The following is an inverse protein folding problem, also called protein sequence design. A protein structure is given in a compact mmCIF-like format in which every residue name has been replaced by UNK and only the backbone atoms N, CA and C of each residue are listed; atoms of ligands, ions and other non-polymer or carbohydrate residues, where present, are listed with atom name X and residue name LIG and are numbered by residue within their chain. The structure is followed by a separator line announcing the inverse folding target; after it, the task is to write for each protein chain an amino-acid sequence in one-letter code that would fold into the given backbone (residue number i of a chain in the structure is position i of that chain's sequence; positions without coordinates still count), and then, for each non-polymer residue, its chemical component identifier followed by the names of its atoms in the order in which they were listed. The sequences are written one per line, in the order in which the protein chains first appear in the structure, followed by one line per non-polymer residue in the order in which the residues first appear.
data_IF_238911423566
#
_entry.id   IF_238911423566
#
_cell.length_a   1.000
_cell.length_b   1.000
_cell.length_c   1.000
_cell.angle_alpha   90.00
_cell.angle_beta   90.00
_cell.angle_gamma   90.00
#
_symmetry.space_group_name_H-M   'P 1'
#
loop_
_entity.id
_entity.type
_entity.pdbx_description
1 polymer ?
#
# COMPACT_ATOMS: atom_id res chain seq x y z
N UNK A 1 59.30 34.95 11.69
CA UNK A 1 58.47 35.66 11.83
C UNK A 1 57.31 34.50 11.85
N UNK A 2 56.84 34.23 13.22
CA UNK A 2 55.76 33.43 13.50
C UNK A 2 54.83 33.41 13.22
N UNK A 3 53.97 32.38 12.40
CA UNK A 3 52.90 32.46 12.30
C UNK A 3 52.58 31.09 12.20
N UNK A 4 51.74 31.44 13.78
CA UNK A 4 50.94 29.93 13.90
C UNK A 4 49.88 30.13 13.53
N UNK A 5 49.26 28.80 12.42
CA UNK A 5 48.33 28.94 12.04
C UNK A 5 47.06 27.28 12.78
N UNK A 6 45.88 27.63 13.23
CA UNK A 6 45.29 27.04 14.31
C UNK A 6 44.78 25.99 13.18
N UNK A 7 44.81 25.22 14.49
CA UNK A 7 44.34 23.71 14.09
C UNK A 7 42.60 23.38 14.07
N UNK A 8 42.23 23.64 12.58
CA UNK A 8 40.47 23.39 13.03
C UNK A 8 40.59 21.53 13.60
N UNK A 9 39.93 21.57 14.64
CA UNK A 9 39.02 20.41 14.61
C UNK A 9 37.52 19.91 14.17
N UNK A 10 37.20 19.06 13.30
CA UNK A 10 35.63 18.36 12.69
C UNK A 10 35.67 17.65 13.92
N UNK A 11 34.14 18.38 14.85
CA UNK A 11 33.43 17.70 15.73
C UNK A 11 32.74 16.57 14.78
N UNK A 12 33.03 15.12 14.38
CA UNK A 12 32.18 14.29 13.72
C UNK A 12 30.55 13.87 14.83
N UNK A 13 29.57 14.90 14.32
CA UNK A 13 28.49 14.39 15.14
C UNK A 13 28.28 12.71 14.84
N UNK A 14 28.12 11.86 16.00
CA UNK A 14 27.74 10.77 15.56
C UNK A 14 26.13 10.56 15.57
N UNK A 15 25.55 10.56 14.30
CA UNK A 15 24.58 9.96 14.27
C UNK A 15 23.97 8.93 14.76
N UNK A 16 23.42 8.68 15.82
CA UNK A 16 23.19 7.62 16.40
C UNK A 16 21.73 7.07 15.82
N UNK A 17 21.51 5.84 14.78
CA UNK A 17 20.61 5.08 14.79
C UNK A 17 19.41 5.60 14.03
N UNK A 18 18.58 4.98 13.56
CA UNK A 18 17.25 3.82 13.69
C UNK A 18 17.45 2.55 12.31
N UNK A 19 18.31 2.16 12.43
CA UNK A 19 18.14 0.11 12.16
C UNK A 19 16.99 0.09 13.01
N UNK A 20 15.80 -0.24 11.96
CA UNK A 20 14.24 -0.17 12.35
C UNK A 20 15.21 -2.08 12.64
N UNK A 21 14.42 -2.47 13.75
CA UNK A 21 14.80 -4.08 14.16
C UNK A 21 14.32 -4.77 13.09
N UNK A 22 14.91 -5.67 12.35
CA UNK A 22 15.32 -6.51 11.90
C UNK A 22 14.46 -7.42 12.60
N UNK A 23 13.23 -7.61 12.57
CA UNK A 23 12.13 -8.90 13.44
C UNK A 23 12.61 -10.43 12.64
N UNK A 24 13.51 -10.80 13.05
CA UNK A 24 13.73 -12.18 12.97
C UNK A 24 12.89 -12.82 12.80
N UNK A 25 12.10 -13.90 12.53
CA UNK A 25 11.16 -14.09 12.46
C UNK A 25 11.17 -15.93 12.68
N UNK A 26 12.48 -15.99 13.85
CA UNK A 26 13.32 -17.25 14.31
C UNK A 26 12.43 -17.09 15.88
N UNK A 27 11.35 -17.66 16.08
CA UNK A 27 10.67 -18.41 17.31
C UNK A 27 9.43 -18.91 17.02
N UNK A 28 8.83 -20.27 16.79
CA UNK A 28 7.63 -20.84 17.66
C UNK A 28 8.89 -22.37 17.33
N UNK A 29 9.76 -22.95 18.63
CA UNK A 29 9.78 -24.15 18.33
C UNK A 29 9.03 -24.16 19.93
N UNK A 30 7.71 -23.87 19.74
CA UNK A 30 7.55 -24.83 21.14
C UNK A 30 7.37 -26.39 21.48
N UNK A 31 8.72 -26.95 21.46
CA UNK A 31 8.83 -28.03 21.76
C UNK A 31 10.17 -28.41 23.27
N UNK A 32 9.08 -28.28 23.98
CA UNK A 32 9.76 -27.87 25.51
C UNK A 32 10.45 -29.11 25.81
N UNK A 33 10.70 -29.84 25.10
CA UNK A 33 11.58 -31.35 25.63
C UNK A 33 11.93 -32.37 24.45
N UNK A 34 13.33 -32.26 24.31
CA UNK A 34 13.98 -33.05 23.23
C UNK A 34 12.92 -34.66 22.64
N UNK A 35 12.12 -34.53 21.77
CA UNK A 35 11.23 -35.44 21.02
C UNK A 35 12.34 -35.71 19.93
N UNK A 36 12.32 -37.51 20.01
CA UNK A 36 13.09 -37.87 19.09
C UNK A 36 12.09 -38.17 17.43
N UNK A 37 11.09 -37.69 17.93
CA UNK A 37 10.01 -37.37 16.94
C UNK A 37 10.31 -36.57 15.83
N UNK A 38 10.69 -36.61 14.56
CA UNK A 38 10.82 -35.08 13.92
C UNK A 38 10.17 -35.37 12.57
N UNK A 39 9.53 -33.95 11.98
CA UNK A 39 8.63 -34.46 10.99
C UNK A 39 9.22 -33.10 9.72
N UNK A 40 8.57 -33.29 8.50
CA UNK A 40 9.84 -32.35 7.69
C UNK A 40 8.44 -32.54 7.18
N UNK A 41 8.13 -30.86 6.67
CA UNK A 41 6.85 -30.11 5.55
C UNK A 41 7.23 -29.35 4.50
N UNK A 42 6.38 -29.55 3.20
CA UNK A 42 6.85 -29.05 2.22
C UNK A 42 5.74 -28.80 1.32
N UNK A 43 5.72 -27.64 0.17
CA UNK A 43 4.88 -27.60 -0.65
C UNK A 43 5.52 -27.88 -1.90
N UNK A 44 4.62 -28.40 -3.22
CA UNK A 44 5.05 -28.81 -4.37
C UNK A 44 5.79 -27.87 -5.51
N UNK A 45 5.77 -26.74 -5.22
CA UNK A 45 6.66 -25.39 -5.59
C UNK A 45 8.01 -25.27 -4.39
N UNK A 46 8.47 -25.68 -3.88
CA UNK A 46 9.46 -25.81 -3.00
C UNK A 46 9.87 -26.91 -2.25
N UNK A 47 9.89 -28.34 -2.94
CA UNK A 47 10.95 -29.27 -2.38
C UNK A 47 11.52 -28.96 -1.21
N UNK A 48 12.47 -28.30 -1.13
CA UNK A 48 13.49 -27.40 -0.33
C UNK A 48 12.71 -27.62 1.33
N UNK A 49 12.03 -26.60 1.30
CA UNK A 49 10.78 -26.12 2.32
C UNK A 49 11.89 -24.94 2.81
N UNK A 50 12.84 -24.48 2.34
CA UNK A 50 13.55 -22.96 2.97
C UNK A 50 13.10 -22.14 2.39
N UNK A 51 12.59 -21.81 1.10
CA UNK A 51 11.57 -20.28 0.43
C UNK A 51 10.20 -20.53 0.79
N UNK A 52 9.76 -19.14 0.31
CA UNK A 52 8.27 -18.98 0.50
C UNK A 52 7.37 -18.91 -1.35
N UNK A 53 7.59 -20.14 -1.95
CA UNK A 53 6.97 -20.11 -3.19
C UNK A 53 5.53 -19.14 -3.41
N UNK A 54 5.61 -18.58 -4.37
CA UNK A 54 4.63 -18.20 -5.03
C UNK A 54 2.99 -18.95 -5.39
N UNK A 55 2.07 -18.48 -5.03
CA UNK A 55 0.29 -19.21 -5.88
C UNK A 55 -0.22 -18.21 -6.07
N UNK A 56 -1.05 -18.85 -7.26
CA UNK A 56 -2.22 -17.28 -7.48
C UNK A 56 -3.13 -18.24 -6.78
N UNK A 57 -4.21 -16.96 -7.18
CA UNK A 57 -5.72 -17.61 -6.33
C UNK A 57 -6.45 -18.57 -7.42
N UNK A 58 -6.74 -19.73 -6.81
CA UNK A 58 -7.29 -21.10 -7.59
C UNK A 58 -6.32 -22.10 -7.67
N UNK A 59 -5.22 -21.66 -7.59
CA UNK A 59 -3.92 -22.50 -7.78
C UNK A 59 -4.64 -23.63 -6.83
N UNK A 60 -4.17 -24.99 -7.20
CA UNK A 60 -4.00 -26.45 -6.12
C UNK A 60 -2.34 -26.99 -5.80
N UNK A 61 -2.40 -26.42 -4.09
CA UNK A 61 -1.40 -26.84 -3.75
C UNK A 61 -1.66 -27.63 -3.48
N UNK A 62 -0.20 -28.80 -2.89
CA UNK A 62 -0.26 -30.22 -2.34
C UNK A 62 0.85 -29.77 -1.46
N UNK A 63 0.58 -30.52 -0.17
CA UNK A 63 1.27 -30.35 1.06
C UNK A 63 1.79 -31.61 1.12
N UNK A 64 3.46 -32.02 1.39
CA UNK A 64 4.14 -33.31 1.46
C UNK A 64 4.92 -32.91 3.04
N UNK A 65 4.41 -34.28 3.80
CA UNK A 65 4.93 -34.66 4.99
C UNK A 65 5.59 -35.91 5.12
N UNK A 66 6.73 -36.11 5.91
CA UNK A 66 7.75 -37.32 6.45
C UNK A 66 7.96 -37.12 8.13
N UNK A 67 7.30 -37.91 8.59
CA UNK A 67 7.96 -38.41 10.10
C UNK A 67 8.75 -38.64 9.74
N UNK A 68 9.90 -39.02 11.01
CA UNK A 68 10.91 -39.67 10.95
C UNK A 68 10.62 -41.23 11.33
N UNK A 69 9.38 -41.15 12.31
CA UNK A 69 8.69 -42.32 13.13
C UNK A 69 7.09 -42.78 12.88
N UNK A 70 6.66 -43.55 12.84
CA UNK A 70 5.12 -43.64 12.50
C UNK A 70 4.35 -42.47 13.51
N UNK A 71 3.47 -41.93 12.62
CA UNK A 71 3.04 -40.36 13.56
C UNK A 71 1.67 -39.98 12.79
N UNK A 72 0.53 -39.80 13.56
CA UNK A 72 -0.53 -38.99 13.39
C UNK A 72 -0.16 -37.91 12.64
N UNK A 73 -0.23 -37.44 11.91
CA UNK A 73 -0.53 -35.57 11.01
C UNK A 73 -1.96 -35.48 10.91
N UNK A 74 -1.67 -34.25 11.39
CA UNK A 74 -2.05 -32.66 11.71
C UNK A 74 -1.93 -31.58 10.53
N UNK A 75 -2.89 -30.91 9.90
CA UNK A 75 -2.39 -29.95 9.28
C UNK A 75 -3.47 -28.62 9.29
N UNK A 76 -2.21 -27.42 9.65
CA UNK A 76 -3.48 -25.82 9.65
C UNK A 76 -2.91 -25.31 8.55
N UNK A 77 -3.69 -24.60 8.20
CA UNK A 77 -3.24 -23.50 7.18
C UNK A 77 -3.42 -22.19 8.21
N UNK A 78 -2.27 -21.48 8.25
CA UNK A 78 -2.58 -19.97 8.65
C UNK A 78 -2.08 -19.12 7.65
N UNK A 79 -3.75 -18.13 7.47
CA UNK A 79 -3.50 -17.20 6.32
C UNK A 79 -2.94 -15.82 7.11
N UNK A 80 -2.62 -14.84 5.88
CA UNK A 80 -2.13 -13.96 5.56
C UNK A 80 -2.80 -12.88 7.09
N UNK A 81 -3.87 -13.00 7.04
CA UNK A 81 -5.03 -12.41 7.42
C UNK A 81 -5.21 -13.03 9.49
N UNK A 82 -4.73 -13.87 9.54
CA UNK A 82 -4.63 -14.62 10.48
C UNK A 82 -5.87 -15.31 10.74
N UNK A 83 -6.41 -15.88 9.98
CA UNK A 83 -7.06 -16.98 9.66
C UNK A 83 -6.56 -17.96 9.60
N UNK A 84 -7.44 -19.78 10.40
CA UNK A 84 -6.89 -21.04 10.23
C UNK A 84 -7.91 -21.52 9.48
N UNK A 85 -7.47 -22.53 8.93
CA UNK A 85 -7.91 -23.50 8.05
C UNK A 85 -7.98 -25.00 8.67
N UNK A 86 -8.28 -25.69 8.78
CA UNK A 86 -7.79 -27.12 9.55
C UNK A 86 -7.93 -28.03 7.74
N UNK A 87 -6.62 -28.32 7.50
CA UNK A 87 -6.67 -28.85 6.33
C UNK A 87 -6.68 -30.76 6.52
N UNK A 88 -6.17 -30.90 7.25
CA UNK A 88 -6.07 -32.41 8.14
C UNK A 88 -5.93 -32.59 9.73
N UNK A 89 -7.31 -33.44 10.31
CA UNK A 89 -8.00 -33.84 9.47
C UNK A 89 -9.32 -33.11 9.05
N UNK A 90 -10.07 -33.61 7.55
CA UNK A 90 -10.84 -33.01 7.22
C UNK A 90 -12.38 -34.30 6.76
N UNK A 91 -13.60 -33.59 6.47
CA UNK A 91 -14.43 -34.64 5.67
C UNK A 91 -14.19 -35.90 4.90
N UNK A 92 -13.41 -35.50 4.27
CA UNK A 92 -12.95 -36.39 3.34
C UNK A 92 -11.67 -37.31 3.34
N UNK A 93 -11.09 -36.83 4.27
CA UNK A 93 -9.44 -37.75 5.11
C UNK A 93 -9.27 -37.53 6.13
N UNK A 94 -10.02 -38.61 6.80
CA UNK A 94 -9.98 -38.68 8.40
C UNK A 94 -8.27 -38.94 8.79
N UNK A 95 -8.05 -39.58 10.08
CA UNK A 95 -6.63 -39.45 10.89
C UNK A 95 -5.52 -39.96 10.10
N UNK A 96 -4.84 -38.78 9.65
CA UNK A 96 -3.45 -39.54 8.27
C UNK A 96 -2.52 -39.75 9.58
N UNK A 97 -2.44 -41.50 9.63
CA UNK A 97 -1.11 -42.47 10.17
C UNK A 97 -0.60 -42.07 9.04
N UNK A 98 0.99 -41.55 9.16
CA UNK A 98 1.91 -41.46 8.15
C UNK A 98 3.05 -42.33 8.71
N UNK A 99 3.43 -43.37 8.09
CA UNK A 99 4.82 -44.22 8.33
C UNK A 99 5.74 -43.27 8.13
N UNK A 100 6.94 -44.33 9.03
CA UNK A 100 8.62 -43.24 9.24
C UNK A 100 9.05 -43.60 8.28
N UNK A 101 9.63 -42.42 7.82
CA UNK A 101 10.64 -41.59 6.37
C UNK A 101 9.40 -41.92 5.66
N UNK A 102 8.23 -42.25 5.29
CA UNK A 102 7.25 -42.39 3.90
C UNK A 102 6.72 -40.38 4.16
N UNK A 103 6.93 -40.45 2.64
CA UNK A 103 6.28 -39.03 1.78
C UNK A 103 5.00 -39.17 1.71
N UNK A 104 3.74 -38.48 2.31
CA UNK A 104 2.45 -38.62 2.27
C UNK A 104 2.55 -37.03 1.72
N UNK A 105 1.64 -37.03 0.25
CA UNK A 105 1.10 -35.71 0.29
C UNK A 105 -0.34 -35.51 0.51
N UNK A 106 -1.32 -34.52 0.63
CA UNK A 106 -2.23 -33.68 0.90
C UNK A 106 -2.30 -32.61 0.44
N UNK A 107 -3.27 -32.62 -0.89
CA UNK A 107 -4.32 -33.85 -1.12
C UNK A 107 -3.38 -35.14 -1.94
N UNK A 108 -3.31 -35.84 -1.57
CA UNK A 108 -2.77 -37.29 -2.79
C UNK A 108 -3.59 -37.48 -3.65
N UNK A 109 -2.69 -38.09 -4.19
CA UNK A 109 -3.69 -38.78 -5.79
C UNK A 109 -5.10 -39.42 -5.26
N UNK A 110 -6.09 -39.55 -5.81
CA UNK A 110 -7.04 -40.19 -5.56
C UNK A 110 -8.05 -39.35 -4.16
N UNK A 111 -7.78 -38.96 -3.53
CA UNK A 111 -8.23 -37.63 -2.44
C UNK A 111 -9.32 -37.29 -2.73
N UNK A 112 -10.49 -37.36 -2.36
CA UNK A 112 -12.21 -36.82 -2.34
C UNK A 112 -11.97 -35.17 -2.28
N UNK A 113 -10.71 -34.83 -1.92
CA UNK A 113 -10.61 -33.19 -2.30
C UNK A 113 -9.57 -32.43 -2.59
N UNK A 114 -9.44 -31.05 -2.99
CA UNK A 114 -8.37 -30.36 -3.45
C UNK A 114 -7.96 -29.38 -2.17
N UNK A 115 -7.33 -29.14 -2.44
CA UNK A 115 -6.92 -27.26 -1.03
C UNK A 115 -6.20 -26.75 -2.35
N UNK A 116 -7.12 -26.05 -2.65
CA UNK A 116 -7.52 -24.96 -3.59
C UNK A 116 -7.07 -23.04 -2.73
N UNK A 117 -6.19 -22.52 -3.09
CA UNK A 117 -5.97 -21.38 -2.75
C UNK A 117 -6.91 -20.38 -2.70
N UNK A 118 -7.76 -19.93 -1.91
CA UNK A 118 -8.64 -18.93 -1.66
C UNK A 118 -8.50 -17.64 -0.87
N UNK A 119 -7.37 -17.60 0.01
CA UNK A 119 -7.07 -16.81 0.72
C UNK A 119 -6.56 -15.43 0.12
N UNK A 120 -6.80 -14.45 0.96
CA UNK A 120 -6.34 -12.79 0.70
C UNK A 120 -5.10 -13.48 0.51
N UNK A 121 -4.02 -12.26 -0.44
CA UNK A 121 -2.91 -11.91 -0.75
C UNK A 121 -2.02 -11.87 0.43
N UNK A 122 -0.89 -12.57 0.34
CA UNK A 122 0.03 -12.03 1.57
C UNK A 122 0.77 -13.51 1.84
N UNK A 123 1.05 -13.76 2.86
CA UNK A 123 2.16 -15.01 3.08
C UNK A 123 1.28 -16.17 4.20
N UNK A 124 1.04 -17.13 3.54
CA UNK A 124 0.54 -17.91 4.57
C UNK A 124 1.06 -19.08 4.72
N UNK A 125 0.95 -19.74 6.12
CA UNK A 125 2.05 -20.70 6.58
C UNK A 125 1.42 -21.81 6.98
N UNK A 126 1.58 -22.96 6.20
CA UNK A 126 1.17 -24.35 6.89
C UNK A 126 2.04 -25.03 7.67
N UNK A 127 0.97 -25.09 9.27
CA UNK A 127 2.05 -26.31 10.46
C UNK A 127 1.40 -27.40 10.21
N UNK A 128 2.55 -28.29 10.26
CA UNK A 128 2.49 -29.82 10.53
C UNK A 128 2.86 -30.31 11.88
N UNK A 129 2.07 -30.76 12.59
CA UNK A 129 1.66 -31.13 14.00
C UNK A 129 1.76 -33.04 13.67
N UNK A 130 2.88 -33.73 14.09
CA UNK A 130 2.73 -34.90 14.14
C UNK A 130 3.03 -35.52 15.38
N UNK A 131 1.71 -36.53 15.73
CA UNK A 131 1.70 -36.88 17.09
C UNK A 131 1.67 -38.81 16.83
N UNK A 132 2.55 -39.27 18.12
CA UNK A 132 2.98 -40.92 18.40
C UNK A 132 1.33 -41.81 18.89
N UNK A 133 0.60 -40.34 19.03
CA UNK A 133 -1.07 -41.00 19.65
C UNK A 133 -1.85 -40.47 18.72
N UNK A 134 -3.02 -40.63 18.72
CA UNK A 134 -3.83 -39.59 18.35
C UNK A 134 -4.40 -38.42 19.01
N UNK A 135 -4.52 -37.15 18.66
CA UNK A 135 -4.85 -36.46 19.36
C UNK A 135 -6.23 -35.77 19.11
N UNK A 136 -7.07 -35.51 20.05
CA UNK A 136 -8.49 -35.18 20.27
C UNK A 136 -8.96 -34.10 20.21
N UNK A 137 -8.61 -33.46 18.46
CA UNK A 137 -8.40 -32.29 18.34
C UNK A 137 -10.21 -31.58 18.27
N UNK A 138 -11.38 -32.12 18.76
CA UNK A 138 -12.62 -31.96 18.87
C UNK A 138 -12.84 -30.42 19.40
N UNK A 139 -11.89 -30.36 20.57
CA UNK A 139 -12.12 -28.87 21.25
C UNK A 139 -11.72 -27.63 20.40
N UNK A 140 -10.64 -27.78 19.30
CA UNK A 140 -10.26 -26.56 18.61
C UNK A 140 -10.65 -26.44 17.38
N UNK A 141 -11.21 -27.10 16.48
CA UNK A 141 -11.91 -26.75 15.34
C UNK A 141 -13.64 -27.06 15.72
N UNK A 142 -14.42 -26.17 14.90
CA UNK A 142 -15.45 -26.35 14.87
C UNK A 142 -15.87 -26.16 13.12
N UNK A 143 -16.78 -26.96 12.82
CA UNK A 143 -16.85 -26.30 11.56
C UNK A 143 -17.87 -25.43 11.44
N UNK A 144 -18.17 -24.33 10.80
CA UNK A 144 -19.39 -22.74 10.77
C UNK A 144 -20.58 -23.45 10.21
N UNK A 145 -20.32 -24.07 9.15
CA UNK A 145 -21.66 -24.39 8.51
C UNK A 145 -21.74 -25.89 8.29
N UNK A 146 -22.95 -26.78 8.14
CA UNK A 146 -22.86 -27.83 7.36
C UNK A 146 -22.53 -28.23 5.95
N UNK A 147 -21.90 -27.07 5.24
CA UNK A 147 -21.75 -26.87 4.03
C UNK A 147 -20.02 -26.74 3.91
N UNK A 148 -19.22 -26.56 4.88
CA UNK A 148 -18.00 -26.26 4.70
C UNK A 148 -17.09 -27.64 4.56
N UNK A 149 -15.97 -27.39 4.15
CA UNK A 149 -15.43 -28.37 3.89
C UNK A 149 -14.23 -28.91 5.12
N UNK A 150 -13.66 -27.84 5.37
CA UNK A 150 -12.39 -28.05 6.38
C UNK A 150 -13.07 -26.97 7.94
N UNK A 151 -12.70 -27.39 8.56
CA UNK A 151 -13.21 -26.96 10.13
C UNK A 151 -12.08 -25.62 9.98
N UNK A 152 -13.16 -24.49 11.00
CA UNK A 152 -12.18 -23.64 11.22
C UNK A 152 -11.86 -23.46 12.87
N UNK A 153 -10.57 -22.86 12.87
CA UNK A 153 -10.43 -22.87 14.29
C UNK A 153 -9.75 -21.68 14.93
N UNK A 154 -11.70 -21.81 16.21
CA UNK A 154 -11.86 -20.42 17.05
C UNK A 154 -11.24 -19.56 17.12
N UNK A 155 -9.65 -19.20 16.78
CA UNK A 155 -8.57 -18.64 17.33
C UNK A 155 -7.83 -17.64 16.36
N UNK A 156 -7.49 -16.99 16.54
CA UNK A 156 -7.25 -15.75 15.91
C UNK A 156 -5.18 -15.84 15.59
N UNK A 157 -4.37 -16.20 14.53
CA UNK A 157 -3.47 -15.74 13.72
C UNK A 157 -2.41 -17.02 14.87
N UNK A 158 -1.22 -16.55 14.61
CA UNK A 158 -0.22 -18.20 15.25
C UNK A 158 -0.02 -18.17 16.21
N UNK A 159 0.28 -17.07 17.02
CA UNK A 159 -0.07 -16.91 18.62
C UNK A 159 -0.62 -18.00 19.22
N UNK A 160 -2.24 -17.49 18.86
CA UNK A 160 -3.58 -18.28 19.33
C UNK A 160 -3.55 -19.45 19.19
N UNK A 161 -3.19 -20.18 17.67
CA UNK A 161 -3.22 -21.23 17.26
C UNK A 161 -2.01 -22.19 18.35
N UNK A 162 -1.17 -21.86 18.59
CA UNK A 162 -0.13 -21.91 19.30
C UNK A 162 -0.61 -22.44 21.06
N UNK A 163 -1.23 -21.23 21.50
CA UNK A 163 -1.70 -21.68 22.81
C UNK A 163 -2.95 -22.45 23.19
N UNK A 164 -3.95 -23.05 22.12
CA UNK A 164 -4.97 -23.57 21.58
C UNK A 164 -4.30 -24.90 21.42
N UNK A 165 -3.14 -25.30 20.74
CA UNK A 165 -2.46 -26.49 20.85
C UNK A 165 -1.85 -26.92 22.18
N UNK A 166 -1.33 -26.05 22.49
CA UNK A 166 -0.89 -26.37 24.10
C UNK A 166 -1.89 -26.67 24.74
N UNK A 167 -2.60 -26.60 25.01
CA UNK A 167 -3.77 -26.50 25.77
C UNK A 167 -4.22 -28.50 25.40
N UNK A 168 -4.48 -28.90 24.52
CA UNK A 168 -4.89 -30.02 23.64
C UNK A 168 -4.34 -31.14 23.61
N UNK A 169 -2.96 -30.70 23.56
CA UNK A 169 -2.01 -31.85 23.91
C UNK A 169 -1.66 -32.04 25.55
N UNK A 170 -2.37 -31.29 26.67
CA UNK A 170 -1.79 -31.58 27.81
C UNK A 170 -1.96 -33.04 28.61
N UNK A 171 -2.89 -34.24 27.89
CA UNK A 171 -2.87 -35.12 28.62
C UNK A 171 -1.52 -36.59 27.98
N UNK A 172 -0.92 -35.59 26.98
CA UNK A 172 0.06 -36.66 26.24
C UNK A 172 1.54 -36.10 26.56
N UNK A 173 1.74 -37.18 26.84
CA UNK A 173 3.62 -36.99 27.11
C UNK A 173 4.14 -36.12 26.38
N UNK A 174 5.32 -34.82 27.12
CA UNK A 174 6.13 -33.80 26.19
C UNK A 174 6.49 -34.59 25.29
N UNK A 175 7.40 -35.25 25.00
CA UNK A 175 7.96 -35.88 23.93
C UNK A 175 7.29 -36.56 22.85
N UNK A 176 5.78 -36.64 22.80
CA UNK A 176 5.53 -37.58 21.85
C UNK A 176 4.60 -36.92 20.27
N UNK A 177 4.67 -35.78 20.39
CA UNK A 177 4.81 -34.98 19.60
C UNK A 177 5.96 -34.03 19.26
N UNK A 178 5.28 -33.32 17.67
CA UNK A 178 6.39 -32.11 17.58
C UNK A 178 6.18 -31.84 16.26
N UNK A 179 5.85 -29.96 15.88
CA UNK A 179 5.77 -28.99 14.93
C UNK A 179 6.93 -29.11 14.20
N UNK A 180 6.15 -28.68 12.83
CA UNK A 180 7.01 -28.14 11.76
C UNK A 180 6.33 -27.11 10.89
N UNK A 181 7.00 -26.41 10.01
CA UNK A 181 6.37 -25.10 9.21
C UNK A 181 6.45 -24.56 8.10
N UNK A 182 6.04 -24.73 7.06
CA UNK A 182 6.45 -23.84 5.70
C UNK A 182 5.81 -22.86 5.22
N UNK A 183 6.05 -21.90 4.85
CA UNK A 183 5.66 -20.52 4.20
C UNK A 183 5.17 -20.48 2.64
N UNK A 184 3.92 -20.19 2.31
CA UNK A 184 3.69 -19.97 0.91
C UNK A 184 3.10 -18.33 0.91
N UNK A 185 3.30 -17.53 -0.36
CA UNK A 185 2.33 -16.51 -0.86
C UNK A 185 1.42 -16.87 -1.60
N UNK A 186 0.29 -15.85 -1.69
CA UNK A 186 -0.45 -15.96 -2.09
C UNK A 186 -0.37 -14.28 -2.80
N UNK A 187 0.04 -14.68 -4.33
CA UNK A 187 -0.01 -13.50 -5.07
C UNK A 187 -1.38 -12.41 -5.03
N UNK A 188 -1.23 -11.16 -5.20
CA UNK A 188 -1.74 -10.24 -5.20
C UNK A 188 -2.47 -10.34 -6.76
N UNK A 189 -3.67 -10.22 -6.75
CA UNK A 189 -4.50 -10.37 -7.83
C UNK A 189 -3.84 -9.21 -8.86
N UNK A 190 -3.33 -9.80 -9.86
CA UNK A 190 -1.90 -8.56 -11.06
C UNK A 190 -3.08 -8.11 -11.17
N UNK A 191 -3.19 -6.67 -10.84
CA UNK A 191 -3.87 -5.09 -11.09
C UNK A 191 -3.77 -5.44 -12.49
N UNK A 192 -4.90 -6.14 -13.50
CA UNK A 192 -4.65 -6.03 -14.88
C UNK A 192 -4.20 -4.55 -15.13
N UNK A 193 -3.97 -4.13 -15.85
CA UNK A 193 -3.28 -2.90 -16.89
C UNK A 193 -4.39 -3.17 -17.42
N UNK A 194 -5.48 -1.95 -16.58
CA UNK A 194 -7.00 -0.77 -17.19
C UNK A 194 -7.36 -1.24 -18.54
N UNK A 195 -7.65 -1.79 -19.09
CA UNK A 195 -8.11 -1.83 -20.51
C UNK A 195 -7.37 -0.44 -21.26
N UNK A 196 -6.53 -0.25 -22.40
CA UNK A 196 -5.69 0.69 -22.70
C UNK A 196 -6.80 1.22 -23.13
N UNK A 197 -7.60 2.00 -23.19
CA UNK A 197 -8.53 2.96 -23.72
C UNK A 197 -7.58 4.07 -24.77
N UNK A 198 -7.55 3.99 -25.95
CA UNK A 198 -6.14 4.61 -26.43
C UNK A 198 -6.55 6.16 -25.80
N UNK A 199 -5.25 5.83 -25.36
CA UNK A 199 -5.21 7.35 -24.44
C UNK A 199 -5.89 8.73 -25.24
N UNK A 200 -6.89 9.32 -24.60
CA UNK A 200 -7.54 10.68 -25.35
C UNK A 200 -6.27 11.07 -26.08
N UNK A 201 -6.31 11.23 -27.39
CA UNK A 201 -4.99 12.12 -28.02
C UNK A 201 -4.36 13.38 -27.07
N UNK A 202 -3.43 13.45 -26.49
CA UNK A 202 -3.10 14.51 -26.10
C UNK A 202 -3.84 15.24 -25.89
N UNK A 203 -4.32 15.72 -24.99
CA UNK A 203 -5.37 17.49 -25.25
C UNK A 203 -4.22 18.50 -25.26
N UNK A 204 -4.36 19.27 -25.88
CA UNK A 204 -3.42 20.20 -25.94
C UNK A 204 -3.32 20.62 -24.34
N UNK A 205 -2.07 20.53 -24.23
CA UNK A 205 -1.81 20.72 -22.79
C UNK A 205 -2.33 22.14 -22.99
N UNK A 206 -3.37 22.43 -21.53
CA UNK A 206 -4.13 23.74 -21.19
C UNK A 206 -3.08 25.24 -21.53
N UNK A 207 -2.68 25.48 -22.24
CA UNK A 207 -2.02 26.62 -22.74
C UNK A 207 -1.68 27.49 -21.25
N UNK A 208 -1.05 27.72 -20.95
CA UNK A 208 -0.72 28.16 -19.57
C UNK A 208 -1.54 29.84 -19.79
N UNK A 209 -3.12 29.92 -19.32
CA UNK A 209 -3.38 31.42 -19.66
C UNK A 209 -2.45 32.54 -19.40
N UNK A 210 -2.28 33.15 -19.83
CA UNK A 210 -0.94 33.92 -19.52
C UNK A 210 -1.52 35.01 -18.41
N UNK A 211 -0.87 34.96 -17.23
CA UNK A 211 -0.77 35.53 -16.14
C UNK A 211 -1.02 37.11 -16.92
N UNK A 212 -1.94 37.53 -16.24
CA UNK A 212 -1.84 39.52 -16.30
C UNK A 212 -0.83 39.92 -16.08
N UNK A 213 0.10 40.39 -17.16
CA UNK A 213 1.96 40.98 -16.72
C UNK A 213 1.22 42.22 -15.24
N UNK A 214 2.02 41.99 -14.33
CA UNK A 214 1.83 43.38 -13.00
C UNK A 214 2.27 44.70 -14.06
N UNK A 215 1.47 45.84 -13.40
CA UNK A 215 1.69 47.14 -14.12
C UNK A 215 3.45 47.02 -13.39
N UNK A 216 4.56 47.95 -14.86
CA UNK A 216 5.62 48.03 -14.86
C UNK A 216 5.37 49.16 -13.63
N UNK A 217 6.84 49.72 -13.01
CA UNK A 217 7.25 50.72 -12.28
C UNK A 217 6.97 52.00 -12.86
N UNK A 218 6.42 53.16 -12.73
CA UNK A 218 6.42 54.22 -13.51
C UNK A 218 7.50 55.03 -13.55
N UNK A 219 8.59 54.49 -14.48
CA UNK A 219 9.74 55.34 -14.25
C UNK A 219 10.40 55.92 -15.61
N UNK A 220 9.72 55.40 -17.10
CA UNK A 220 9.88 55.96 -18.06
C UNK A 220 9.02 56.08 -19.08
N UNK A 221 7.75 55.77 -19.32
CA UNK A 221 6.88 55.44 -20.09
C UNK A 221 5.75 56.09 -19.82
N UNK A 222 5.06 57.10 -20.40
CA UNK A 222 3.46 57.52 -20.33
C UNK A 222 2.33 56.63 -20.46
N UNK A 223 2.97 55.83 -21.33
CA UNK A 223 1.21 54.94 -22.08
C UNK A 223 2.15 53.34 -21.62
N UNK A 224 1.24 52.63 -21.50
CA UNK A 224 1.55 51.41 -21.34
C UNK A 224 0.42 50.79 -21.92
N UNK A 225 0.80 49.71 -22.40
CA UNK A 225 -0.47 48.61 -22.94
C UNK A 225 -0.43 47.33 -23.00
N UNK A 226 -0.91 46.23 -22.54
CA UNK A 226 -0.73 44.99 -22.05
C UNK A 226 -2.29 44.28 -22.71
N UNK A 227 -2.01 43.07 -23.52
CA UNK A 227 -3.01 42.25 -23.97
C UNK A 227 -2.51 40.79 -23.68
N UNK A 228 -3.35 39.89 -23.18
CA UNK A 228 -3.84 38.98 -22.33
C UNK A 228 -5.15 37.98 -22.13
N UNK A 229 -5.30 36.77 -22.30
CA UNK A 229 -6.42 35.75 -21.81
C UNK A 229 -6.68 35.54 -20.32
N UNK A 230 -7.27 35.64 -19.96
CA UNK A 230 -7.68 35.47 -19.00
C UNK A 230 -9.22 34.68 -18.76
N UNK A 231 -9.32 33.77 -17.55
CA UNK A 231 -10.88 33.12 -17.25
C UNK A 231 -11.85 33.61 -16.67
N UNK A 232 -10.98 35.11 -16.04
CA UNK A 232 -11.64 36.13 -15.03
C UNK A 232 -12.48 36.36 -15.61
N UNK A 233 -14.19 37.17 -15.49
CA UNK A 233 -14.52 38.22 -15.83
C UNK A 233 -14.15 39.55 -15.79
N UNK A 234 -14.41 40.62 -16.47
CA UNK A 234 -14.12 41.82 -16.77
C UNK A 234 -13.98 42.57 -15.89
N UNK A 235 -14.91 42.23 -14.98
CA UNK A 235 -14.71 42.87 -13.46
C UNK A 235 -14.22 42.80 -13.00
N UNK A 236 -13.58 41.59 -12.04
CA UNK A 236 -12.19 41.01 -11.85
C UNK A 236 -10.56 41.71 -12.28
N UNK A 237 -10.83 41.94 -13.95
CA UNK A 237 -9.85 41.98 -14.56
C UNK A 237 -9.57 43.84 -14.21
N UNK A 238 -10.75 44.85 -14.13
CA UNK A 238 -10.81 45.91 -13.74
C UNK A 238 -10.50 46.69 -12.74
N UNK A 239 -10.90 45.25 -11.49
CA UNK A 239 -10.36 46.06 -9.99
C UNK A 239 -9.61 45.45 -9.56
N UNK A 240 -8.89 44.12 -10.15
CA UNK A 240 -7.29 44.12 -10.16
C UNK A 240 -6.77 45.40 -10.54
N UNK A 241 -6.61 45.99 -11.62
CA UNK A 241 -5.77 47.32 -12.33
C UNK A 241 -6.15 48.47 -11.46
N UNK A 242 -7.24 48.62 -10.78
CA UNK A 242 -7.67 49.96 -9.86
C UNK A 242 -6.93 49.56 -9.10
N UNK A 243 -7.17 48.20 -8.24
CA UNK A 243 -6.14 48.33 -6.55
C UNK A 243 -4.39 48.45 -7.40
N UNK A 244 -3.90 47.94 -8.56
CA UNK A 244 -2.32 48.13 -8.61
C UNK A 244 -2.12 49.88 -8.64
N UNK A 245 -3.20 50.44 -9.42
CA UNK A 245 -3.13 51.95 -9.32
C UNK A 245 -3.17 52.66 -8.06
N UNK A 246 -4.21 52.24 -7.56
CA UNK A 246 -4.55 52.63 -6.04
C UNK A 246 -3.33 52.38 -5.11
N UNK A 247 -2.52 51.26 -5.07
CA UNK A 247 -0.82 50.68 -4.19
C UNK A 247 -0.05 51.46 -4.74
N UNK A 248 0.21 52.62 -6.21
CA UNK A 248 0.79 53.42 -6.42
C UNK A 248 0.16 54.81 -6.56
N UNK A 249 -0.44 54.90 -5.05
CA UNK A 249 -0.89 55.76 -4.96
C UNK A 249 -2.32 57.03 -6.18
N UNK A 250 -2.30 56.38 -7.10
CA UNK A 250 -3.65 57.09 -7.86
C UNK A 250 -5.25 56.37 -7.00
N UNK A 251 -5.94 57.93 -6.61
CA UNK A 251 -7.26 57.58 -6.50
C UNK A 251 -8.19 57.62 -7.72
N UNK A 252 -9.51 57.09 -7.59
CA UNK A 252 -10.35 56.38 -8.33
C UNK A 252 -10.92 57.64 -8.22
N UNK A 253 -11.22 58.51 -9.79
CA UNK A 253 -12.18 59.54 -9.58
C UNK A 253 -13.37 59.25 -10.46
N UNK A 254 -13.69 58.77 -11.65
CA UNK A 254 -14.67 58.56 -12.33
C UNK A 254 -14.64 57.02 -12.80
N UNK A 255 -15.26 56.68 -13.09
CA UNK A 255 -15.35 54.79 -13.61
C UNK A 255 -16.93 54.67 -14.56
N UNK A 256 -16.49 54.40 -15.77
CA UNK A 256 -17.68 54.14 -16.73
C UNK A 256 -17.29 52.82 -17.02
N UNK A 257 -18.53 51.70 -17.28
CA UNK A 257 -18.80 50.87 -18.02
C UNK A 257 -19.20 51.28 -19.45
N UNK A 258 -19.14 50.33 -20.36
CA UNK A 258 -19.89 50.43 -21.54
C UNK A 258 -19.64 48.95 -22.30
N UNK A 259 -20.82 48.06 -21.55
CA UNK A 259 -20.90 46.72 -21.76
C UNK A 259 -19.43 45.85 -21.68
N UNK A 260 -18.83 45.91 -22.95
CA UNK A 260 -17.29 45.15 -22.61
C UNK A 260 -16.28 45.53 -22.53
N UNK A 261 -16.38 46.81 -22.20
CA UNK A 261 -15.16 47.99 -21.76
C UNK A 261 -15.62 48.67 -20.70
N UNK A 262 -14.73 48.94 -19.80
CA UNK A 262 -14.57 49.94 -18.28
C UNK A 262 -13.62 50.78 -18.66
N UNK A 263 -13.58 51.93 -19.12
CA UNK A 263 -13.00 53.38 -18.58
C UNK A 263 -13.04 53.75 -17.46
N UNK A 264 -11.67 54.45 -16.87
CA UNK A 264 -11.37 54.78 -15.35
C UNK A 264 -10.79 56.00 -15.54
N UNK A 265 -11.02 57.06 -14.63
CA UNK A 265 -9.79 58.04 -14.70
C UNK A 265 -9.77 58.26 -13.24
N UNK A 266 -8.53 58.75 -13.03
CA UNK A 266 -7.57 58.61 -11.67
C UNK A 266 -6.90 59.84 -11.28
N UNK A 267 -7.02 60.41 -10.16
CA UNK A 267 -5.97 61.58 -10.29
C UNK A 267 -4.90 61.25 -8.82
N UNK A 268 -3.51 62.19 -8.90
CA UNK A 268 -2.35 61.26 -8.10
C UNK A 268 -1.20 62.38 -8.29
N UNK A 269 -0.01 61.90 -8.70
CA UNK A 269 1.23 62.52 -9.19
C UNK A 269 0.73 63.02 -10.59
N UNK A 270 -0.66 63.46 -11.14
CA UNK A 270 -1.21 63.79 -12.54
C UNK A 270 -1.87 62.85 -12.76
N UNK A 271 -2.67 62.90 -13.65
CA UNK A 271 -4.37 62.52 -14.24
C UNK A 271 -3.68 61.07 -14.66
N UNK A 272 -4.20 59.93 -14.63
CA UNK A 272 -3.89 58.73 -15.48
C UNK A 272 -5.75 58.15 -16.08
N UNK A 273 -5.55 57.64 -16.90
CA UNK A 273 -7.01 56.55 -17.37
C UNK A 273 -6.81 55.76 -17.55
N UNK A 274 -7.71 54.42 -17.48
CA UNK A 274 -7.57 52.89 -17.71
C UNK A 274 -8.47 52.62 -18.10
N UNK A 275 -8.13 51.86 -19.36
CA UNK A 275 -9.05 51.15 -20.30
C UNK A 275 -8.88 49.92 -20.62
N UNK A 276 -9.76 49.12 -19.88
CA UNK A 276 -10.22 47.25 -19.88
C UNK A 276 -10.95 46.94 -21.28
N UNK A 277 -10.52 47.02 -21.89
CA UNK A 277 -11.40 46.18 -22.80
C UNK A 277 -11.71 44.56 -23.15
N UNK A 278 -12.62 43.79 -23.06
CA UNK A 278 -12.57 42.34 -23.75
C UNK A 278 -13.12 42.30 -24.71
N UNK A 279 -12.39 41.81 -25.66
CA UNK A 279 -12.63 41.22 -26.67
C UNK A 279 -12.93 39.81 -26.89
N UNK A 280 -14.29 39.68 -27.28
CA UNK A 280 -15.15 38.43 -27.63
C UNK A 280 -15.38 37.96 -26.59
N UNK A 281 -16.13 36.79 -26.85
CA UNK A 281 -16.58 35.61 -26.08
C UNK A 281 -15.43 34.78 -25.34
N UNK A 282 -13.80 34.96 -26.14
CA UNK A 282 -12.64 34.02 -25.82
C UNK A 282 -12.14 34.75 -24.55
N UNK A 283 -12.23 35.29 -23.75
CA UNK A 283 -11.17 35.78 -22.46
C UNK A 283 -10.22 36.53 -22.70
N UNK A 284 -10.18 37.20 -24.07
CA UNK A 284 -9.61 38.24 -24.53
C UNK A 284 -9.51 39.32 -23.69
N UNK A 285 -8.40 40.03 -22.96
CA UNK A 285 -8.37 41.36 -22.23
C UNK A 285 -7.55 42.07 -23.28
N UNK A 286 -7.62 43.54 -23.32
CA UNK A 286 -6.51 44.45 -23.58
C UNK A 286 -6.63 45.77 -22.96
N UNK A 287 -5.52 45.74 -21.91
CA UNK A 287 -5.60 46.93 -20.72
C UNK A 287 -4.33 47.87 -21.12
N UNK A 288 -5.07 49.17 -21.30
CA UNK A 288 -4.39 50.27 -21.60
C UNK A 288 -4.44 51.03 -20.43
N UNK A 289 -3.00 52.17 -20.11
CA UNK A 289 -3.16 53.15 -19.11
C UNK A 289 -2.27 54.19 -19.76
N UNK A 290 -2.68 55.42 -19.61
CA UNK A 290 -2.18 56.49 -20.08
C UNK A 290 -2.21 57.83 -18.76
N UNK A 291 -0.95 58.06 -18.93
CA UNK A 291 -0.59 59.19 -17.84
C UNK A 291 -0.45 60.34 -18.70
N UNK A 292 -0.87 61.33 -17.89
CA UNK A 292 -0.49 62.90 -18.03
C UNK A 292 -0.28 63.33 -16.92
N UNK A 293 1.06 63.85 -16.71
CA UNK A 293 1.46 64.83 -15.93
C UNK A 293 0.91 66.12 -16.06
#
# INVERSE_FOLDING_TARGET
MKHILLATLPVLALGAASAAPKISAQSIIVNPVTSDLKVRVWTDRDPSGQNTPSYSRGDKIQIFVTPNKDAYVYLFNVEADGGVTQILPNRFSGEALVKANVVKAFPGTGDKFTFDIAGPAGVNKVLALASSTPLNLTQLSSFKTSQDTFATVNVQGQAGLAQALSIVVNPVKDNAWVTSTVQYAVAAPIARPAPVTPAPAPRPAPVATPKPAPMPAWTSRSEWESSFTSRENLDSVYVRYVHELQGQGYRLVASKRSGNHYNATFNGRGNATLSVKQEGRSGKYEVKITRRS
#
